data_IF_209712252014
#
_entry.id   IF_209712252014
#
_cell.length_a   1.000
_cell.length_b   1.000
_cell.length_c   1.000
_cell.angle_alpha   90.00
_cell.angle_beta   90.00
_cell.angle_gamma   90.00
#
_symmetry.space_group_name_H-M   'P 1'
#
loop_
_entity.id
_entity.type
_entity.pdbx_description
1 polymer ?
#
# COMPACT_ATOMS: atom_id res chain seq x y z
N UNK A 1 -44.24 -54.06 5.64
CA UNK A 1 -43.29 -55.14 4.81
C UNK A 1 -42.52 -53.97 5.19
N UNK A 2 -41.24 -54.20 5.84
CA UNK A 2 -39.92 -53.49 6.08
C UNK A 2 -39.23 -54.15 5.77
N UNK A 3 -37.94 -53.58 5.22
CA UNK A 3 -36.99 -54.03 4.47
C UNK A 3 -35.50 -53.28 5.47
N UNK A 4 -34.00 -54.10 6.07
CA UNK A 4 -33.41 -53.79 7.41
C UNK A 4 -32.24 -53.20 6.60
N UNK A 5 -32.12 -51.81 6.28
CA UNK A 5 -30.46 -51.32 6.16
C UNK A 5 -31.27 -49.76 6.67
N UNK A 6 -31.09 -49.67 7.81
CA UNK A 6 -31.15 -47.86 8.15
C UNK A 6 -29.92 -47.19 8.00
N UNK A 7 -29.87 -46.54 6.64
CA UNK A 7 -29.06 -45.31 5.81
C UNK A 7 -29.94 -44.51 5.42
N UNK A 8 -29.46 -43.22 6.59
CA UNK A 8 -30.10 -41.70 5.90
C UNK A 8 -28.77 -41.64 4.76
N UNK A 9 -30.03 -41.73 4.02
CA UNK A 9 -29.40 -40.83 2.36
C UNK A 9 -29.40 -39.77 2.84
N UNK A 10 -28.15 -38.71 2.93
CA UNK A 10 -28.23 -36.71 3.55
C UNK A 10 -28.15 -36.47 1.72
N UNK A 11 -29.46 -36.24 1.30
CA UNK A 11 -29.42 -35.62 0.09
C UNK A 11 -28.32 -34.69 0.09
N UNK A 12 -27.61 -34.84 -0.83
CA UNK A 12 -26.70 -34.08 -1.78
C UNK A 12 -26.97 -32.71 -1.53
N UNK A 13 -26.25 -31.19 -1.03
CA UNK A 13 -26.25 -30.00 -1.02
C UNK A 13 -26.04 -29.66 -2.51
N UNK A 14 -26.96 -28.48 -3.16
CA UNK A 14 -26.88 -28.22 -4.55
C UNK A 14 -25.82 -27.46 -5.05
N UNK A 15 -24.60 -28.51 -5.52
CA UNK A 15 -23.21 -27.53 -5.93
C UNK A 15 -23.88 -27.00 -7.02
N UNK A 16 -24.59 -25.73 -7.20
CA UNK A 16 -24.89 -25.24 -8.48
C UNK A 16 -24.57 -23.81 -7.59
N UNK A 17 -23.31 -22.92 -8.54
CA UNK A 17 -23.08 -21.67 -8.77
C UNK A 17 -23.71 -21.00 -9.77
N UNK A 18 -25.25 -20.45 -9.14
CA UNK A 18 -26.19 -19.91 -9.90
C UNK A 18 -25.62 -18.61 -10.83
N UNK A 19 -25.40 -18.55 -12.03
CA UNK A 19 -25.03 -17.91 -13.18
C UNK A 19 -25.86 -16.40 -12.81
N UNK A 20 -26.63 -16.05 -11.87
CA UNK A 20 -26.94 -14.62 -11.71
C UNK A 20 -26.39 -14.19 -10.56
N UNK A 21 -25.23 -13.96 -10.64
CA UNK A 21 -24.68 -13.65 -9.64
C UNK A 21 -22.86 -12.81 -10.55
N UNK A 22 -23.03 -12.79 -11.30
CA UNK A 22 -22.05 -12.01 -12.35
C UNK A 22 -22.32 -10.82 -12.50
N UNK A 23 -23.55 -10.54 -12.26
CA UNK A 23 -24.02 -8.68 -12.09
C UNK A 23 -24.26 -8.21 -10.78
N UNK A 24 -23.77 -8.50 -9.81
CA UNK A 24 -23.99 -7.88 -8.55
C UNK A 24 -22.40 -7.46 -7.96
N UNK A 25 -21.50 -7.39 -8.56
CA UNK A 25 -20.15 -6.98 -8.66
C UNK A 25 -20.58 -5.66 -9.00
N UNK A 26 -21.71 -5.32 -9.01
CA UNK A 26 -21.95 -4.23 -9.87
C UNK A 26 -20.98 -2.60 -9.95
N UNK A 27 -20.20 -2.29 -10.50
CA UNK A 27 -18.72 -1.39 -10.24
C UNK A 27 -18.53 -1.04 -9.35
N UNK A 28 -17.67 -1.51 -8.17
CA UNK A 28 -16.64 -1.68 -7.69
C UNK A 28 -15.77 -0.27 -7.88
N UNK A 29 -16.10 0.64 -7.23
CA UNK A 29 -15.81 2.06 -6.95
C UNK A 29 -14.31 2.24 -5.97
N UNK A 30 -13.61 1.09 -6.40
CA UNK A 30 -12.13 0.71 -5.96
C UNK A 30 -10.73 1.55 -6.82
N UNK A 31 -10.81 2.31 -6.95
CA UNK A 31 -9.94 2.84 -7.38
C UNK A 31 -9.29 4.25 -6.91
N UNK A 32 -8.85 4.17 -5.47
CA UNK A 32 -8.53 5.13 -5.17
C UNK A 32 -6.92 4.89 -4.70
N UNK A 33 -6.32 3.42 -5.39
CA UNK A 33 -5.19 2.85 -4.80
C UNK A 33 -3.88 3.16 -5.57
N UNK A 34 -4.49 3.44 -6.72
CA UNK A 34 -2.72 3.64 -8.01
C UNK A 34 -2.07 4.90 -7.22
N UNK A 35 -3.31 5.79 -7.01
CA UNK A 35 -2.27 6.98 -6.06
C UNK A 35 -1.42 6.92 -5.48
N UNK A 36 -1.54 5.53 -4.51
CA UNK A 36 -0.37 5.15 -3.27
C UNK A 36 0.96 5.42 -3.61
N UNK A 37 0.53 4.86 -5.20
CA UNK A 37 2.53 5.04 -5.89
C UNK A 37 2.88 6.12 -5.78
N UNK A 38 2.25 6.92 -6.45
CA UNK A 38 1.68 8.61 -7.07
C UNK A 38 2.78 9.53 -5.39
N UNK A 39 1.47 9.20 -4.27
CA UNK A 39 1.79 9.66 -2.92
C UNK A 39 3.22 9.54 -2.67
N UNK A 40 3.71 8.21 -2.56
CA UNK A 40 4.67 7.77 -2.25
C UNK A 40 5.96 8.52 -2.67
N UNK A 41 6.14 8.47 -4.10
CA UNK A 41 6.92 9.05 -5.15
C UNK A 41 7.02 10.99 -4.61
N UNK A 42 5.71 11.69 -4.43
CA UNK A 42 5.34 12.48 -4.09
C UNK A 42 6.18 12.97 -2.80
N UNK A 43 6.10 12.33 -1.74
CA UNK A 43 6.54 12.22 -0.12
C UNK A 43 8.14 11.95 -0.14
N UNK A 44 8.42 11.53 -0.97
CA UNK A 44 9.91 11.02 -1.25
C UNK A 44 10.42 12.57 -1.89
N UNK A 45 10.10 12.98 -2.57
CA UNK A 45 10.49 14.49 -3.48
C UNK A 45 10.49 15.57 -2.24
N UNK A 46 8.91 15.24 -1.08
CA UNK A 46 8.66 16.36 -0.35
C UNK A 46 10.43 16.23 0.79
N UNK A 47 10.53 15.12 0.87
CA UNK A 47 11.67 14.74 2.04
C UNK A 47 12.87 15.35 1.32
N UNK A 48 13.43 14.95 0.03
CA UNK A 48 14.53 15.55 -1.05
C UNK A 48 14.79 16.64 -1.02
N UNK A 49 14.02 17.64 -1.48
CA UNK A 49 13.52 18.75 -1.29
C UNK A 49 14.14 19.61 0.15
N UNK A 50 13.77 18.95 0.91
CA UNK A 50 13.88 19.35 2.13
C UNK A 50 15.82 19.14 2.69
N UNK A 51 15.88 18.05 1.91
CA UNK A 51 17.66 17.98 2.51
C UNK A 51 18.44 18.30 1.06
N UNK A 52 17.73 19.12 -0.16
CA UNK A 52 18.74 19.18 -1.60
C UNK A 52 18.59 20.96 -1.48
N UNK A 53 18.44 21.78 -0.53
CA UNK A 53 18.46 23.66 -0.67
C UNK A 53 20.06 23.54 0.30
N UNK A 54 21.05 23.06 0.26
CA UNK A 54 22.50 22.87 1.01
C UNK A 54 23.35 22.14 -0.48
N UNK A 55 23.90 23.57 -1.23
CA UNK A 55 24.62 23.56 -2.76
C UNK A 55 25.32 24.63 -3.25
N UNK A 56 25.24 25.72 -2.24
CA UNK A 56 26.02 26.75 -2.60
C UNK A 56 26.64 27.60 -1.53
N UNK A 57 27.74 27.85 -1.30
CA UNK A 57 28.50 28.79 -0.24
C UNK A 57 29.07 27.82 0.91
N UNK A 58 30.40 27.15 0.73
CA UNK A 58 31.28 27.03 1.28
C UNK A 58 32.75 26.46 0.22
N UNK A 59 33.44 27.50 -0.77
CA UNK A 59 34.72 27.68 -0.45
C UNK A 59 35.41 28.49 0.26
N UNK A 60 36.00 27.29 0.72
CA UNK A 60 37.36 27.93 1.94
C UNK A 60 38.11 27.40 3.07
N UNK A 61 38.94 26.78 3.11
CA UNK A 61 39.63 26.56 4.85
C UNK A 61 40.48 25.03 4.96
N UNK A 62 41.72 25.02 4.40
CA UNK A 62 42.39 23.97 4.25
C UNK A 62 42.59 23.53 5.64
N UNK A 63 43.36 22.14 6.19
CA UNK A 63 44.13 21.97 7.10
C UNK A 63 44.84 20.46 6.38
N UNK A 64 46.17 20.20 6.37
CA UNK A 64 47.23 19.02 5.82
C UNK A 64 47.44 17.95 6.58
N UNK A 65 48.03 16.92 6.24
CA UNK A 65 48.94 15.90 7.11
C UNK A 65 47.98 14.83 7.27
N UNK A 66 48.63 13.27 7.23
CA UNK A 66 49.30 12.54 6.92
C UNK A 66 49.56 11.44 7.42
N UNK A 67 49.47 9.81 6.76
CA UNK A 67 49.74 8.35 7.25
C UNK A 67 49.19 7.88 7.37
N UNK A 68 49.21 6.47 6.62
CA UNK A 68 48.62 5.33 6.54
C UNK A 68 48.65 4.29 7.53
N UNK A 69 47.69 3.94 8.96
CA UNK A 69 47.76 2.69 9.04
C UNK A 69 46.73 2.68 10.75
N UNK A 70 45.41 2.19 10.38
CA UNK A 70 44.55 1.38 11.32
C UNK A 70 43.40 1.08 10.87
N UNK A 71 43.03 0.01 10.91
CA UNK A 71 41.92 -0.87 11.55
C UNK A 71 40.94 -0.77 10.68
N UNK A 72 40.06 -1.06 9.96
CA UNK A 72 39.29 -2.32 9.91
C UNK A 72 38.69 -2.46 11.28
N UNK A 73 37.41 -2.62 11.30
CA UNK A 73 36.59 -2.44 12.23
C UNK A 73 36.55 -1.19 13.38
N UNK A 74 35.57 0.02 12.42
CA UNK A 74 35.09 0.64 13.05
C UNK A 74 33.76 1.78 12.10
N UNK A 75 33.57 0.74 10.91
CA UNK A 75 32.85 1.72 9.38
C UNK A 75 31.31 1.12 9.66
N UNK A 76 30.57 -0.08 10.27
CA UNK A 76 29.57 -0.45 10.28
C UNK A 76 28.54 0.37 11.42
N UNK A 77 29.36 1.28 12.54
CA UNK A 77 28.42 1.96 13.09
C UNK A 77 28.60 3.24 13.08
N UNK A 78 29.31 3.97 12.70
CA UNK A 78 29.34 5.38 12.20
C UNK A 78 28.43 5.83 10.80
N UNK A 79 27.72 4.46 10.17
CA UNK A 79 27.05 5.51 8.81
C UNK A 79 25.07 5.02 9.94
N UNK A 80 25.24 4.69 10.94
CA UNK A 80 24.34 4.75 11.60
C UNK A 80 23.93 6.40 12.01
N UNK A 81 25.08 6.87 12.83
CA UNK A 81 24.82 7.74 13.31
C UNK A 81 24.88 9.39 12.62
N UNK A 82 25.14 9.17 11.32
CA UNK A 82 25.16 10.18 10.26
C UNK A 82 23.46 10.70 9.81
N UNK A 83 22.86 9.88 9.78
CA UNK A 83 21.31 10.02 9.41
C UNK A 83 20.24 10.71 10.29
N UNK A 84 21.00 10.78 11.68
CA UNK A 84 19.97 11.58 12.94
C UNK A 84 20.31 13.16 13.50
N UNK A 85 20.79 13.66 12.18
CA UNK A 85 21.25 14.95 12.76
C UNK A 85 19.56 15.73 12.67
N UNK A 86 19.78 16.07 14.03
CA UNK A 86 18.26 16.81 14.52
C UNK A 86 19.06 18.18 14.20
N UNK A 87 18.82 19.16 13.52
CA UNK A 87 18.59 20.38 13.81
C UNK A 87 17.79 20.99 12.33
N UNK A 88 16.68 22.01 12.27
CA UNK A 88 15.85 22.75 11.24
C UNK A 88 15.20 22.11 10.56
N UNK A 89 13.79 22.64 10.83
CA UNK A 89 12.41 22.08 10.09
C UNK A 89 12.73 23.09 8.88
N UNK A 90 12.97 22.67 7.72
CA UNK A 90 12.56 22.69 6.54
C UNK A 90 10.95 23.84 6.37
N UNK A 91 10.62 24.69 6.13
CA UNK A 91 9.73 25.07 5.80
C UNK A 91 8.73 24.14 4.75
N UNK A 92 7.69 23.66 5.96
CA UNK A 92 6.77 23.21 4.82
C UNK A 92 5.84 24.06 3.95
N UNK A 93 5.78 23.77 2.86
CA UNK A 93 4.50 24.57 2.31
C UNK A 93 3.72 25.20 3.12
N UNK A 94 3.25 26.36 2.67
CA UNK A 94 2.22 26.75 4.04
C UNK A 94 0.94 26.74 3.26
N UNK A 95 -0.12 26.28 3.92
CA UNK A 95 -1.52 25.92 3.08
C UNK A 95 -2.01 24.43 3.69
N UNK A 96 -3.60 24.14 3.88
CA UNK A 96 -4.34 23.20 4.63
C UNK A 96 -3.49 22.49 4.09
N UNK A 97 -3.67 21.30 4.89
CA UNK A 97 -3.11 19.94 5.53
C UNK A 97 -1.57 19.78 6.00
N UNK A 98 -0.50 21.16 5.92
CA UNK A 98 0.50 21.36 6.65
C UNK A 98 0.55 21.98 7.73
N UNK A 99 -0.44 23.11 7.64
CA UNK A 99 -0.40 24.11 9.12
C UNK A 99 -1.55 23.62 10.21
N UNK A 100 -2.43 23.18 9.02
CA UNK A 100 -3.79 22.48 9.89
C UNK A 100 -4.65 21.27 9.24
N UNK A 101 -5.11 20.68 9.38
CA UNK A 101 -6.10 19.42 9.35
C UNK A 101 -7.34 19.96 7.53
N UNK A 102 -6.76 19.76 6.32
CA UNK A 102 -7.54 19.67 5.88
C UNK A 102 -9.49 19.51 6.43
N UNK A 103 -10.46 20.85 6.13
CA UNK A 103 -11.69 20.52 6.19
C UNK A 103 -12.08 18.95 4.88
N UNK A 104 -13.49 18.50 5.40
CA UNK A 104 -14.38 17.80 4.10
C UNK A 104 -14.98 18.77 3.30
N UNK A 105 -14.96 19.89 3.56
CA UNK A 105 -15.50 21.01 2.50
C UNK A 105 -14.43 21.16 2.03
N UNK A 106 -13.13 21.69 1.99
CA UNK A 106 -12.03 22.44 1.29
C UNK A 106 -11.24 20.90 0.47
N UNK A 107 -11.80 19.28 0.94
CA UNK A 107 -11.16 18.22 0.28
C UNK A 107 -12.38 18.34 -1.08
N UNK A 108 -13.58 18.17 -0.77
CA UNK A 108 -15.08 18.47 -2.02
C UNK A 108 -15.01 19.32 -2.63
N UNK A 109 -14.31 20.29 -2.36
CA UNK A 109 -14.00 21.58 -3.59
C UNK A 109 -12.95 21.18 -4.89
N UNK A 110 -11.85 20.13 -4.23
CA UNK A 110 -10.92 19.79 -5.23
C UNK A 110 -11.51 18.85 -6.13
N UNK A 111 -10.83 18.74 -7.29
CA UNK A 111 -11.22 18.20 -8.48
C UNK A 111 -11.14 16.40 -8.40
N UNK A 112 -12.53 16.21 -8.83
CA UNK A 112 -12.46 14.70 -8.41
C UNK A 112 -11.54 13.61 -9.49
N UNK A 113 -10.88 12.95 -9.02
CA UNK A 113 -9.68 11.79 -10.09
C UNK A 113 -10.05 10.18 -9.76
N UNK A 114 -10.33 9.84 -10.58
CA UNK A 114 -10.37 8.08 -10.67
C UNK A 114 -8.74 7.70 -11.71
N UNK A 115 -8.63 6.60 -11.41
CA UNK A 115 -7.86 5.77 -12.00
C UNK A 115 -8.46 5.33 -13.33
N UNK A 116 -8.12 6.01 -14.35
CA UNK A 116 -8.26 5.65 -16.43
C UNK A 116 -7.47 4.55 -16.64
N UNK A 117 -6.54 4.17 -15.93
CA UNK A 117 -5.68 3.16 -16.84
C UNK A 117 -5.78 1.53 -16.67
N UNK A 118 -4.77 0.84 -17.05
CA UNK A 118 -5.68 -0.79 -17.48
C UNK A 118 -5.85 -1.45 -15.86
N UNK A 119 -7.02 -2.10 -15.77
CA UNK A 119 -7.15 -2.88 -14.69
C UNK A 119 -7.21 -4.46 -15.03
N UNK A 120 -6.28 -5.12 -14.21
CA UNK A 120 -6.48 -6.44 -14.63
C UNK A 120 -6.90 -7.22 -13.35
N UNK A 121 -7.81 -8.27 -12.98
CA UNK A 121 -8.68 -9.11 -12.27
C UNK A 121 -7.77 -10.52 -12.06
N UNK A 122 -7.20 -10.93 -10.91
CA UNK A 122 -6.68 -11.98 -11.20
C UNK A 122 -7.18 -12.92 -10.13
N UNK A 123 -8.15 -14.13 -11.02
CA UNK A 123 -8.41 -15.06 -10.00
C UNK A 123 -7.93 -16.71 -9.96
N UNK A 124 -6.73 -16.83 -11.12
CA UNK A 124 -6.52 -18.11 -11.03
C UNK A 124 -4.30 -18.33 -11.20
N UNK A 125 -4.25 -19.12 -10.37
CA UNK A 125 -3.00 -19.38 -10.84
C UNK A 125 -2.02 -18.87 -11.68
N UNK A 126 -2.47 -19.65 -12.92
CA UNK A 126 -1.18 -19.15 -14.32
C UNK A 126 -1.42 -17.59 -14.66
N UNK A 127 -2.48 -16.95 -14.14
CA UNK A 127 -2.55 -15.67 -14.54
C UNK A 127 -1.41 -14.62 -13.79
N UNK A 128 -1.58 -15.03 -12.06
CA UNK A 128 -0.73 -14.92 -10.85
C UNK A 128 0.74 -14.49 -11.17
N UNK A 129 1.10 -15.83 -11.94
CA UNK A 129 2.53 -15.74 -12.57
C UNK A 129 2.86 -14.70 -13.14
N UNK A 130 1.98 -15.19 -14.14
CA UNK A 130 2.18 -13.64 -15.00
C UNK A 130 2.11 -12.05 -14.66
N UNK A 131 1.74 -11.82 -13.50
CA UNK A 131 0.95 -10.53 -12.94
C UNK A 131 1.96 -10.69 -12.00
N UNK A 132 2.76 -11.31 -11.47
CA UNK A 132 4.07 -11.34 -10.51
C UNK A 132 5.34 -11.01 -10.98
N UNK A 133 5.61 -11.50 -12.42
CA UNK A 133 6.08 -11.41 -13.11
C UNK A 133 6.31 -9.51 -13.74
N UNK A 134 5.10 -8.88 -13.99
CA UNK A 134 5.30 -7.63 -14.28
C UNK A 134 5.78 -6.83 -12.71
N UNK A 135 5.21 -6.88 -11.84
CA UNK A 135 5.18 -6.76 -10.61
C UNK A 135 6.66 -6.28 -10.33
N UNK A 136 7.11 -7.05 -10.46
CA UNK A 136 8.56 -7.45 -9.95
C UNK A 136 9.11 -6.84 -11.00
N UNK A 137 9.22 -5.43 -12.00
CA UNK A 137 9.67 -4.94 -12.78
C UNK A 137 9.70 -3.91 -12.10
N UNK A 138 8.78 -3.57 -11.15
CA UNK A 138 8.48 -2.27 -10.29
C UNK A 138 9.40 -2.28 -8.93
N UNK A 139 10.05 -1.06 -8.16
CA UNK A 139 10.99 -0.69 -7.42
C UNK A 139 9.51 -0.63 -6.28
N UNK A 140 8.24 0.16 -6.32
CA UNK A 140 7.42 0.15 -6.00
C UNK A 140 6.09 0.18 -6.13
N UNK A 141 5.65 -0.54 -5.40
CA UNK A 141 4.09 -0.78 -5.81
C UNK A 141 3.08 0.05 -4.68
N UNK A 142 1.66 0.44 -5.10
CA UNK A 142 0.58 0.37 -4.24
C UNK A 142 0.24 -0.58 -3.90
N UNK A 143 -0.09 -0.61 -2.39
CA UNK A 143 -0.49 -1.60 -1.88
C UNK A 143 -1.90 -1.63 -0.84
N UNK A 144 -3.07 -2.24 -0.89
CA UNK A 144 -4.33 -2.23 -0.23
C UNK A 144 -5.13 -3.63 -0.02
N UNK A 145 -5.81 -3.42 0.69
CA UNK A 145 -6.53 -4.81 0.75
C UNK A 145 -8.23 -4.19 1.00
N UNK A 146 -9.17 -5.31 0.59
CA UNK A 146 -10.78 -5.14 1.21
C UNK A 146 -11.22 -6.37 1.62
N UNK A 147 -11.68 -6.21 2.24
CA UNK A 147 -12.80 -7.47 3.22
C UNK A 147 -14.50 -7.28 2.18
N UNK A 148 -15.03 -8.37 2.85
CA UNK A 148 -16.22 -8.38 2.10
C UNK A 148 -17.07 -7.55 3.05
N UNK A 149 -18.26 -7.17 3.08
CA UNK A 149 -18.76 -6.47 4.18
C UNK A 149 -19.61 -7.39 5.05
N UNK A 150 -19.42 -7.13 6.55
CA UNK A 150 -20.08 -8.19 7.47
C UNK A 150 -21.36 -7.71 7.77
N UNK A 151 -22.48 -8.24 7.35
CA UNK A 151 -23.74 -8.17 7.56
C UNK A 151 -24.50 -8.20 9.15
N UNK A 152 -23.28 -9.06 9.92
CA UNK A 152 -23.49 -9.20 11.21
C UNK A 152 -22.54 -8.71 12.32
N UNK A 153 -23.24 -8.15 13.36
CA UNK A 153 -22.23 -7.41 13.89
C UNK A 153 -21.56 -8.51 14.95
N UNK A 154 -20.11 -8.83 15.09
CA UNK A 154 -19.30 -9.47 15.25
C UNK A 154 -18.34 -10.39 14.46
N UNK A 155 -19.08 -10.15 13.44
CA UNK A 155 -18.26 -11.07 12.09
C UNK A 155 -17.41 -10.14 11.69
N UNK A 156 -16.23 -11.09 11.02
CA UNK A 156 -15.41 -10.70 10.44
C UNK A 156 -14.83 -11.91 8.94
N UNK A 157 -14.23 -11.13 7.96
CA UNK A 157 -14.02 -11.55 7.27
C UNK A 157 -12.32 -11.80 6.78
N UNK A 158 -12.04 -12.71 6.31
CA UNK A 158 -10.20 -12.62 5.41
C UNK A 158 -10.57 -11.58 4.13
N UNK A 159 -9.35 -10.90 4.34
CA UNK A 159 -9.45 -10.66 2.84
C UNK A 159 -9.64 -10.83 1.38
N UNK A 160 -11.16 -10.78 0.74
CA UNK A 160 -11.11 -10.99 -0.10
C UNK A 160 -10.90 -10.08 -1.85
N UNK A 161 -9.76 -9.53 -1.65
CA UNK A 161 -9.17 -9.06 -2.96
C UNK A 161 -8.09 -8.62 -2.16
N UNK A 162 -6.66 -8.64 -3.00
CA UNK A 162 -5.51 -7.65 -2.96
C UNK A 162 -5.12 -6.59 -3.82
N UNK A 163 -4.85 -6.25 -3.89
CA UNK A 163 -4.76 -4.78 -4.92
C UNK A 163 -3.39 -4.54 -5.06
N UNK A 164 -2.73 -4.65 -5.83
CA UNK A 164 -1.27 -4.16 -6.31
C UNK A 164 -0.94 -3.14 -7.38
N UNK A 165 -1.05 -2.15 -7.19
CA UNK A 165 -0.54 -0.53 -8.00
C UNK A 165 0.89 -0.59 -8.13
N UNK A 166 1.25 -0.42 -9.67
CA UNK A 166 1.93 0.04 -10.43
C UNK A 166 1.64 1.66 -10.93
N UNK A 167 2.86 2.42 -11.53
CA UNK A 167 2.80 3.94 -12.40
C UNK A 167 1.36 3.61 -13.44
N UNK A 168 1.39 2.82 -13.95
CA UNK A 168 0.73 2.48 -15.48
C UNK A 168 -0.71 1.41 -15.23
N UNK A 169 -0.72 0.22 -13.92
CA UNK A 169 -0.91 -0.95 -14.42
C UNK A 169 -1.80 -1.26 -12.50
N UNK A 170 -3.24 -1.44 -12.54
CA UNK A 170 -3.91 -1.64 -11.00
C UNK A 170 -3.94 -3.38 -11.26
N UNK A 171 -3.54 -4.49 -10.25
CA UNK A 171 -3.69 -6.17 -10.45
C UNK A 171 -4.75 -6.22 -9.05
N UNK A 172 -5.82 -6.55 -9.52
CA UNK A 172 -6.80 -7.02 -8.72
C UNK A 172 -6.93 -8.11 -8.13
N UNK A 173 -6.16 -9.44 -7.26
CA UNK A 173 -6.32 -10.30 -6.68
C UNK A 173 -6.78 -11.14 -5.87
N UNK A 174 -8.09 -11.75 -6.29
CA UNK A 174 -9.30 -12.50 -5.73
C UNK A 174 -8.53 -13.68 -4.90
N UNK A 175 -9.03 -13.07 -3.76
CA UNK A 175 -8.07 -14.36 -2.57
C UNK A 175 -9.28 -15.22 -2.04
N UNK A 176 -10.31 -15.20 -2.42
CA UNK A 176 -10.86 -16.30 -2.18
C UNK A 176 -11.26 -17.33 -2.36
N UNK A 177 -10.86 -17.48 -3.89
CA UNK A 177 -10.60 -18.92 -4.41
C UNK A 177 -8.68 -18.89 -4.91
N UNK A 178 -8.04 -17.84 -5.13
CA UNK A 178 -6.80 -17.97 -5.45
C UNK A 178 -5.89 -18.43 -4.04
N UNK A 179 -6.08 -18.12 -2.91
CA UNK A 179 -5.57 -17.80 -1.35
C UNK A 179 -4.49 -16.77 -1.77
N UNK A 180 -3.35 -16.89 -1.33
CA UNK A 180 -2.21 -16.44 -1.55
C UNK A 180 -1.04 -17.29 -1.62
N UNK A 181 -0.98 -17.05 -2.86
CA UNK A 181 -0.17 -18.22 -3.75
C UNK A 181 1.86 -17.79 -3.45
N UNK A 182 2.65 -18.67 -3.40
CA UNK A 182 4.14 -19.34 -3.30
C UNK A 182 4.31 -17.06 -3.98
N UNK A 183 4.60 -17.16 -5.33
CA UNK A 183 4.69 -16.03 -5.87
C UNK A 183 4.30 -14.59 -5.34
N UNK A 184 3.64 -14.41 -5.10
CA UNK A 184 2.64 -13.35 -4.62
C UNK A 184 2.54 -13.00 -2.66
N UNK A 185 3.28 -13.94 -2.05
CA UNK A 185 3.81 -14.42 -0.62
C UNK A 185 5.35 -13.59 -0.87
N UNK A 186 6.34 -14.53 -2.43
CA UNK A 186 7.72 -13.66 -2.14
C UNK A 186 7.78 -12.66 -2.78
N UNK A 187 6.67 -11.66 -3.39
CA UNK A 187 6.61 -10.59 -3.89
C UNK A 187 6.63 -9.76 -2.80
N UNK A 188 5.53 -10.42 -2.05
CA UNK A 188 5.22 -9.25 -0.44
C UNK A 188 6.49 -9.77 0.82
N UNK A 189 7.36 -10.62 0.40
CA UNK A 189 8.43 -10.63 1.66
C UNK A 189 9.88 -9.82 0.65
N UNK A 190 9.96 -9.31 -0.37
CA UNK A 190 10.75 -9.32 -1.36
C UNK A 190 11.13 -7.62 -0.34
N UNK A 191 12.29 -7.43 0.26
CA UNK A 191 12.70 -6.14 0.62
C UNK A 191 13.57 -5.49 -0.33
N UNK A 192 13.66 -5.39 -1.44
CA UNK A 192 14.01 -4.77 -2.68
C UNK A 192 12.76 -4.01 -3.62
N UNK A 193 11.44 -4.45 -3.30
CA UNK A 193 10.73 -4.13 -3.56
C UNK A 193 9.67 -3.29 -2.30
N UNK A 194 9.35 -2.10 -2.42
CA UNK A 194 8.72 -1.38 -1.75
C UNK A 194 6.86 -1.23 -2.10
N UNK A 195 6.80 -1.55 -1.50
CA UNK A 195 4.88 -1.88 -0.51
C UNK A 195 4.39 -0.13 -0.16
N UNK A 196 3.60 0.24 -0.65
CA UNK A 196 2.92 1.90 0.31
C UNK A 196 1.51 1.52 -0.09
N UNK A 197 0.93 1.85 1.27
CA UNK A 197 0.00 1.56 1.65
C UNK A 197 -0.84 2.62 2.58
N UNK A 198 -2.27 2.77 3.17
CA UNK A 198 -2.33 3.40 4.42
C UNK A 198 -2.97 2.68 5.12
N UNK A 199 -2.59 2.87 6.76
CA UNK A 199 -3.10 1.41 7.84
C UNK A 199 -2.88 0.48 7.97
N UNK A 200 -1.50 0.01 7.11
CA UNK A 200 -1.16 -1.53 6.96
C UNK A 200 -1.49 -2.26 7.76
N UNK A 201 -1.08 -2.04 9.33
CA UNK A 201 -0.75 -2.87 10.27
C UNK A 201 -2.17 -4.07 9.92
N UNK A 202 -3.50 -3.91 9.83
CA UNK A 202 -4.73 -5.00 10.33
C UNK A 202 -3.92 -5.63 8.87
N UNK A 203 -4.40 -5.14 7.78
CA UNK A 203 -4.27 -6.02 6.41
C UNK A 203 -3.16 -6.72 6.35
N UNK A 204 -1.93 -6.61 7.19
CA UNK A 204 -0.61 -7.92 7.06
C UNK A 204 -1.12 -8.93 7.99
N UNK A 205 -1.95 -8.69 8.99
CA UNK A 205 -2.11 -9.25 10.02
C UNK A 205 -3.17 -10.37 9.46
N UNK A 206 -4.14 -9.90 8.25
CA UNK A 206 -5.66 -10.96 8.10
C UNK A 206 -4.99 -11.37 7.01
N UNK A 207 -3.98 -10.88 5.88
CA UNK A 207 -3.33 -11.45 5.29
C UNK A 207 -2.39 -12.35 5.86
N UNK A 208 -1.49 -12.44 6.76
CA UNK A 208 -1.12 -13.55 7.17
C UNK A 208 -1.88 -14.84 7.99
N UNK A 209 -3.53 -14.45 8.33
CA UNK A 209 -4.15 -15.48 8.74
C UNK A 209 -4.44 -16.30 7.02
N UNK A 210 -4.39 -15.78 5.94
CA UNK A 210 -4.39 -16.79 4.66
C UNK A 210 -3.33 -17.52 4.58
N UNK A 211 -2.27 -17.00 4.33
CA UNK A 211 -0.93 -17.73 4.55
C UNK A 211 0.26 -17.06 5.16
N UNK A 212 0.95 -18.00 5.64
CA UNK A 212 1.86 -17.35 6.92
C UNK A 212 3.22 -16.67 5.99
N UNK A 213 3.68 -15.71 5.96
CA UNK A 213 4.72 -14.89 5.41
C UNK A 213 5.18 -13.62 6.22
N UNK A 214 6.72 -13.27 6.93
CA UNK A 214 7.11 -12.00 7.11
C UNK A 214 7.25 -11.35 5.85
N UNK A 215 6.26 -10.01 6.25
CA UNK A 215 5.82 -8.75 4.93
C UNK A 215 7.23 -7.76 5.28
N UNK A 216 8.22 -7.14 4.02
CA UNK A 216 8.98 -6.80 3.97
C UNK A 216 8.89 -5.51 3.13
N UNK A 217 9.89 -4.38 2.93
CA UNK A 217 9.55 -3.50 2.17
C UNK A 217 8.23 -2.48 2.30
N UNK A 218 7.65 -2.79 3.14
CA UNK A 218 5.74 -1.99 3.82
C UNK A 218 6.19 -0.58 3.65
N UNK A 219 5.87 0.39 3.34
CA UNK A 219 5.75 1.89 3.82
C UNK A 219 4.37 2.45 3.86
N UNK A 220 4.02 2.74 5.73
CA UNK A 220 2.59 3.14 6.01
C UNK A 220 2.87 4.67 5.42
N UNK A 221 1.76 5.12 4.19
CA UNK A 221 2.27 6.68 3.78
C UNK A 221 1.68 7.41 5.19
N UNK A 222 0.53 7.37 5.92
CA UNK A 222 0.19 7.92 6.68
C UNK A 222 0.96 7.98 8.16
N UNK A 223 1.44 7.05 8.25
CA UNK A 223 2.73 7.28 9.59
C UNK A 223 3.87 8.34 8.83
N UNK A 224 4.28 8.41 7.47
CA UNK A 224 5.36 9.36 6.82
C UNK A 224 4.83 10.37 6.98
N UNK A 225 3.43 10.33 6.48
CA UNK A 225 3.15 11.94 6.45
C UNK A 225 2.76 12.61 7.21
N UNK A 226 2.71 11.75 9.06
CA UNK A 226 2.50 12.42 10.55
C UNK A 226 4.12 12.76 10.59
N UNK A 227 5.41 12.06 10.15
CA UNK A 227 6.35 12.27 10.47
C UNK A 227 6.82 13.55 9.27
N UNK A 228 6.39 13.89 8.53
CA UNK A 228 6.44 15.15 7.73
C UNK A 228 6.06 16.26 8.15
N UNK A 229 5.00 16.11 9.05
CA UNK A 229 3.82 17.21 9.97
C UNK A 229 2.79 17.64 8.97
N UNK A 230 2.40 16.60 8.15
CA UNK A 230 1.09 16.85 7.08
C UNK A 230 -0.10 16.28 8.06
N UNK A 231 -1.09 16.80 8.31
CA UNK A 231 -1.82 16.89 9.35
C UNK A 231 -3.02 15.75 8.79
N UNK A 232 -2.72 15.48 7.50
CA UNK A 232 -3.77 14.52 6.82
C UNK A 232 -3.09 13.17 6.84
N UNK A 233 -4.15 12.21 7.63
CA UNK A 233 -2.92 10.97 7.66
C UNK A 233 -4.15 9.63 6.45
N UNK A 234 -4.97 9.79 6.33
CA UNK A 234 -5.88 8.95 5.55
C UNK A 234 -5.72 8.94 4.32
N UNK A 235 -5.84 8.23 3.21
CA UNK A 235 -5.38 8.07 1.77
C UNK A 235 -6.22 9.48 0.88
N UNK A 236 -7.42 9.45 1.39
CA UNK A 236 -8.31 10.64 0.53
C UNK A 236 -7.98 12.43 0.82
N UNK A 237 -7.32 12.02 2.19
CA UNK A 237 -7.01 13.42 2.82
C UNK A 237 -5.29 13.96 2.04
N UNK A 238 -4.76 12.32 2.19
CA UNK A 238 -3.41 12.65 1.64
C UNK A 238 -3.16 13.08 -0.05
N UNK A 239 -3.97 12.99 -0.77
CA UNK A 239 -4.16 12.54 -2.28
C UNK A 239 -4.45 14.33 -2.20
N UNK A 240 -5.64 14.65 -1.44
CA UNK A 240 -5.86 16.65 -1.36
C UNK A 240 -4.45 17.03 -1.15
N UNK A 241 -3.90 16.57 0.01
CA UNK A 241 -2.92 17.91 0.13
C UNK A 241 -1.57 17.74 -0.79
N UNK A 242 -1.25 16.54 -1.43
CA UNK A 242 -0.14 16.25 -1.96
C UNK A 242 -0.22 16.26 -3.29
N UNK A 243 -1.18 15.85 -3.90
CA UNK A 243 -1.70 15.75 -5.02
C UNK A 243 -2.65 16.84 -6.19
N UNK A 244 -3.54 17.59 -4.98
CA UNK A 244 -4.08 19.00 -5.39
C UNK A 244 -5.93 18.26 -5.91
N UNK A 245 -5.81 16.94 -5.40
CA UNK A 245 -7.20 16.79 -5.76
C UNK A 245 -8.22 15.30 -4.75
N UNK A 246 -8.94 15.12 -4.92
CA UNK A 246 -10.17 13.94 -4.08
C UNK A 246 -10.02 13.21 -4.84
N UNK A 247 -10.13 11.83 -4.21
CA UNK A 247 -10.60 10.43 -4.35
C UNK A 247 -12.07 10.01 -3.77
N UNK A 248 -13.05 9.50 -4.82
CA UNK A 248 -14.11 9.10 -4.03
C UNK A 248 -13.94 8.27 -3.08
N UNK A 249 -14.94 8.53 -2.23
CA UNK A 249 -14.77 7.88 -0.79
C UNK A 249 -15.95 6.46 -0.68
N UNK A 250 -16.54 5.85 -1.53
CA UNK A 250 -17.68 5.21 -1.61
C UNK A 250 -17.23 3.53 -1.71
N UNK A 251 -16.78 3.26 -0.71
CA UNK A 251 -17.33 1.60 -0.09
C UNK A 251 -16.81 1.26 1.47
N UNK A 252 -17.39 2.00 1.98
CA UNK A 252 -17.30 1.45 3.61
C UNK A 252 -18.99 1.52 4.16
N UNK A 253 -19.63 0.05 3.66
CA UNK A 253 -20.68 -0.27 4.03
C UNK A 253 -21.23 -1.23 4.26
#
# INVERSE_FOLDING_TARGET
MVDPAGCRHSDSAPTTWGDDKKEKCDKVELYSHSFLWYLFRKMGQTVTLQSGRRGQDAVKGACKQSGPSCRHQNETLKNRERMIGRKKTACLPAGPGFDRRMSREEINELPLRRWDGPIQVISEPRACEHAVRQLRTEPVLGFDTETRPAFKKGQSFPPALLQLATPEHVFLFQLGGLGLPEGLRDLLTDPAIIKTGVSLAYDLRELNAIAPFTGHGFVDLGHEAKQLGIHNHGLRGLCAVLLGFRISKSSQT
#
